data_IF_548922878452
#
_entry.id   IF_548922878452
#
_cell.length_a   1.000
_cell.length_b   1.000
_cell.length_c   1.000
_cell.angle_alpha   90.00
_cell.angle_beta   90.00
_cell.angle_gamma   90.00
#
_symmetry.space_group_name_H-M   'P 1'
#
loop_
_entity.id
_entity.type
_entity.pdbx_description
1 polymer ?
#
# COMPACT_ATOMS: atom_id res chain seq x y z
N UNK A 1 16.10 -15.65 7.00
CA UNK A 1 14.89 -14.46 6.77
C UNK A 1 13.74 -14.65 7.94
N UNK A 2 13.03 -13.86 7.99
CA UNK A 2 11.78 -13.87 9.22
C UNK A 2 10.92 -13.90 8.05
N UNK A 3 9.58 -14.30 8.36
CA UNK A 3 8.35 -13.95 7.66
C UNK A 3 8.23 -12.51 7.59
N UNK A 4 8.60 -11.64 8.15
CA UNK A 4 8.00 -10.18 7.49
C UNK A 4 9.20 -9.83 6.66
N UNK A 5 10.32 -10.29 6.59
CA UNK A 5 11.37 -9.94 5.88
C UNK A 5 11.70 -10.12 4.57
N UNK A 6 10.37 -11.81 4.60
CA UNK A 6 10.39 -12.14 2.99
C UNK A 6 8.84 -11.19 2.42
N UNK A 7 8.27 -11.21 3.42
CA UNK A 7 6.68 -10.12 3.10
C UNK A 7 7.42 -8.80 2.35
N UNK A 8 8.43 -8.09 2.88
CA UNK A 8 8.73 -6.94 2.63
C UNK A 8 9.91 -6.84 1.51
N UNK A 9 10.43 -8.08 0.96
CA UNK A 9 11.27 -8.41 0.24
C UNK A 9 10.92 -8.32 -1.13
N UNK A 10 9.19 -8.95 -1.06
CA UNK A 10 8.56 -8.44 -2.16
C UNK A 10 7.70 -7.37 -2.41
N UNK A 11 7.12 -6.47 -1.58
CA UNK A 11 6.56 -5.13 -1.25
C UNK A 11 7.09 -4.10 -1.12
N UNK A 12 8.56 -4.19 -1.08
CA UNK A 12 9.63 -3.13 -1.04
C UNK A 12 9.99 -2.95 -2.43
N UNK A 13 10.13 -1.58 -3.14
CA UNK A 13 10.70 -1.13 -4.79
C UNK A 13 9.49 -0.79 -5.00
N UNK A 14 9.70 0.01 -6.53
CA UNK A 14 9.13 0.54 -7.83
C UNK A 14 8.01 -0.23 -8.17
N UNK A 15 6.92 0.22 -8.55
CA UNK A 15 6.09 -1.19 -9.34
C UNK A 15 4.94 -0.30 -10.25
N UNK A 16 4.62 -0.51 -11.18
CA UNK A 16 3.94 0.32 -12.46
C UNK A 16 2.61 -0.74 -13.25
N UNK A 17 1.86 -0.23 -13.35
CA UNK A 17 0.38 -1.59 -13.95
C UNK A 17 0.86 -0.68 -15.62
N UNK A 18 1.74 -0.41 -16.30
CA UNK A 18 1.76 -0.27 -17.43
C UNK A 18 1.23 -1.46 -18.41
N UNK A 19 1.38 -2.77 -18.22
CA UNK A 19 1.32 -3.83 -19.36
C UNK A 19 -0.34 -3.90 -19.08
N UNK A 20 -1.02 -3.57 -18.06
CA UNK A 20 -2.61 -4.06 -17.89
C UNK A 20 -2.61 -2.73 -18.19
N UNK A 21 -2.33 -1.51 -18.02
CA UNK A 21 -3.36 0.26 -18.73
C UNK A 21 -3.35 -0.07 -19.85
N UNK A 22 -1.83 -0.42 -20.98
CA UNK A 22 -2.23 -0.59 -22.07
C UNK A 22 -3.48 -1.79 -22.80
N UNK A 23 -3.16 -2.99 -22.02
CA UNK A 23 -3.91 -4.00 -22.31
C UNK A 23 -5.77 -3.52 -22.09
N UNK A 24 -5.79 -2.83 -21.16
CA UNK A 24 -7.61 -2.21 -20.53
C UNK A 24 -7.52 -1.18 -21.75
N UNK A 25 -6.76 -0.26 -21.97
CA UNK A 25 -6.89 0.69 -23.08
C UNK A 25 -7.27 -0.21 -24.28
N UNK A 26 -6.33 -1.04 -24.89
CA UNK A 26 -6.90 -1.72 -26.34
C UNK A 26 -8.42 -2.20 -25.98
N UNK A 27 -8.99 -2.94 -25.11
CA UNK A 27 -9.71 -3.20 -25.17
C UNK A 27 -11.34 -2.22 -24.67
N UNK A 28 -10.58 -0.65 -24.76
CA UNK A 28 -11.73 0.05 -24.63
C UNK A 28 -11.65 0.41 -23.43
N UNK A 29 -11.69 0.14 -22.42
CA UNK A 29 -11.49 0.62 -20.85
C UNK A 29 -10.64 2.02 -20.56
N UNK A 30 -11.09 2.74 -21.13
CA UNK A 30 -10.03 4.48 -20.89
C UNK A 30 -10.39 5.35 -19.52
N UNK A 31 -11.25 4.23 -18.50
CA UNK A 31 -11.14 5.00 -17.18
C UNK A 31 -10.18 3.89 -16.27
N UNK A 32 -10.00 3.16 -16.52
CA UNK A 32 -8.93 2.24 -15.62
C UNK A 32 -7.47 3.01 -15.91
N UNK A 33 -6.76 3.35 -14.23
CA UNK A 33 -6.17 4.08 -14.34
C UNK A 33 -4.30 3.44 -14.25
N UNK A 34 -3.56 4.03 -15.11
CA UNK A 34 -2.45 3.85 -15.02
C UNK A 34 -1.89 4.39 -13.76
N UNK A 35 -1.45 3.36 -12.49
CA UNK A 35 -1.20 3.23 -10.99
C UNK A 35 0.62 2.61 -11.02
N UNK A 36 1.04 4.04 -9.77
CA UNK A 36 2.01 3.07 -9.70
C UNK A 36 1.89 3.16 -8.06
N UNK A 37 3.07 2.53 -7.57
CA UNK A 37 3.62 2.55 -6.30
C UNK A 37 5.09 2.57 -6.11
N UNK A 38 5.81 3.36 -5.16
CA UNK A 38 7.29 3.43 -4.61
C UNK A 38 6.85 2.80 -2.94
N UNK A 39 7.40 1.82 -2.54
CA UNK A 39 7.40 1.68 -0.96
C UNK A 39 9.29 1.47 -0.96
N UNK A 40 9.19 1.98 0.77
CA UNK A 40 10.40 2.63 1.03
C UNK A 40 10.20 2.20 2.26
N UNK A 41 11.00 1.26 3.07
CA UNK A 41 11.00 0.79 4.53
C UNK A 41 11.67 2.28 4.86
N UNK A 42 11.44 2.41 6.14
CA UNK A 42 11.34 3.84 6.95
C UNK A 42 11.46 3.72 7.97
N UNK A 43 12.02 2.88 8.52
CA UNK A 43 12.40 2.58 10.21
C UNK A 43 13.75 3.69 10.45
N UNK A 44 14.35 3.85 9.38
CA UNK A 44 16.21 4.64 9.64
C UNK A 44 15.55 6.04 9.77
N UNK A 45 14.50 6.37 9.25
CA UNK A 45 13.73 8.19 9.65
C UNK A 45 12.80 8.13 10.79
N UNK A 46 12.99 7.22 12.00
CA UNK A 46 11.91 6.75 12.74
C UNK A 46 12.70 7.20 13.93
N UNK A 47 13.15 8.18 15.04
CA UNK A 47 13.56 8.32 15.93
C UNK A 47 13.43 7.23 17.48
N UNK A 48 13.59 7.25 18.39
CA UNK A 48 13.60 6.38 19.50
C UNK A 48 12.80 5.49 19.47
N UNK A 49 13.06 4.64 18.60
CA UNK A 49 12.31 2.65 18.51
C UNK A 49 12.67 2.31 19.70
N UNK A 50 11.90 1.44 19.96
CA UNK A 50 12.46 0.77 21.14
C UNK A 50 13.67 -0.63 20.56
N UNK A 51 14.27 -0.96 21.85
CA UNK A 51 15.07 -1.76 21.31
C UNK A 51 15.59 -3.02 20.88
N UNK A 52 14.23 -3.93 21.09
CA UNK A 52 13.60 -4.56 20.16
C UNK A 52 12.31 -4.60 19.47
N UNK A 53 12.18 -3.74 18.57
CA UNK A 53 11.18 -3.05 18.31
C UNK A 53 11.23 -4.49 16.78
N UNK A 54 10.28 -5.07 17.02
CA UNK A 54 10.02 -6.33 15.90
C UNK A 54 8.66 -5.45 15.06
N UNK A 55 8.95 -4.65 13.87
CA UNK A 55 7.93 -3.99 13.23
C UNK A 55 9.06 -3.82 12.14
N UNK A 56 8.47 -3.25 11.53
CA UNK A 56 8.77 -2.67 9.90
C UNK A 56 7.91 -1.70 9.37
N UNK A 57 8.26 -0.28 9.43
CA UNK A 57 7.42 0.57 9.11
C UNK A 57 8.09 1.19 7.38
N UNK A 58 7.23 1.18 7.04
CA UNK A 58 7.09 1.64 4.88
C UNK A 58 6.17 2.74 5.03
N UNK A 59 6.94 3.60 3.56
CA UNK A 59 5.86 4.40 3.19
C UNK A 59 5.35 3.78 1.76
N UNK A 60 4.36 3.98 1.69
CA UNK A 60 3.92 3.69 0.20
C UNK A 60 3.35 5.06 -0.61
N UNK A 61 4.50 5.24 -1.73
CA UNK A 61 4.00 6.75 -2.50
C UNK A 61 3.46 5.72 -3.34
N UNK A 62 1.87 6.46 -3.61
CA UNK A 62 1.04 5.90 -4.62
C UNK A 62 0.15 6.79 -5.41
N UNK A 63 0.22 6.48 -6.82
CA UNK A 63 0.21 7.62 -7.93
C UNK A 63 -0.85 6.95 -8.81
N UNK A 64 -1.94 7.25 -8.93
CA UNK A 64 -3.47 7.28 -9.85
C UNK A 64 -3.43 8.25 -11.07
N UNK A 65 -2.91 8.06 -12.37
CA UNK A 65 -3.37 8.71 -13.59
C UNK A 65 -4.35 8.25 -13.99
N UNK A 66 -5.93 9.31 -14.27
CA UNK A 66 -6.71 9.00 -14.90
C UNK A 66 -6.96 10.18 -15.93
N UNK A 67 -7.11 9.96 -17.07
CA UNK A 67 -7.36 10.90 -18.12
C UNK A 67 -6.13 12.42 -18.21
N UNK A 68 -4.90 12.14 -17.98
CA UNK A 68 -4.02 12.73 -17.51
C UNK A 68 -3.85 13.69 -16.82
N UNK A 69 -5.08 13.32 -15.09
CA UNK A 69 -4.46 13.82 -14.03
C UNK A 69 -4.15 12.80 -13.05
N UNK A 70 -2.97 13.18 -12.44
CA UNK A 70 -2.42 12.00 -11.24
C UNK A 70 -2.99 12.76 -10.34
N UNK A 71 -3.59 11.45 -9.29
CA UNK A 71 -3.73 11.34 -7.98
C UNK A 71 -2.40 10.82 -7.05
N UNK A 72 -1.71 11.83 -6.42
CA UNK A 72 -1.13 10.92 -5.25
C UNK A 72 -1.86 10.28 -3.76
N UNK A 73 -1.78 9.31 -3.40
CA UNK A 73 -2.08 8.97 -2.01
C UNK A 73 -1.08 7.93 -1.09
N UNK A 74 -0.32 8.90 -0.47
CA UNK A 74 1.02 8.16 0.27
C UNK A 74 0.28 8.05 1.16
N UNK A 75 0.83 6.75 1.70
CA UNK A 75 0.25 6.03 3.43
C UNK A 75 1.39 5.71 4.06
N UNK A 76 1.38 5.69 5.53
CA UNK A 76 2.41 5.43 6.12
C UNK A 76 2.23 3.68 7.33
N UNK A 77 3.00 2.95 6.86
CA UNK A 77 2.08 1.57 7.31
C UNK A 77 3.25 0.91 8.14
N UNK A 78 2.66 0.14 9.20
CA UNK A 78 3.79 -0.95 9.40
C UNK A 78 3.35 -2.34 9.60
N UNK A 79 4.39 -3.42 9.33
CA UNK A 79 3.97 -4.21 9.24
C UNK A 79 4.68 -4.94 10.52
N UNK A 80 4.26 -5.81 11.14
CA UNK A 80 4.73 -6.80 11.96
C UNK A 80 4.02 -8.76 11.84
N UNK A 81 4.75 -9.47 12.44
CA UNK A 81 4.43 -10.82 12.50
C UNK A 81 3.38 -10.56 13.37
N UNK A 82 1.70 -11.91 13.59
CA UNK A 82 1.06 -12.29 13.98
C UNK A 82 0.58 -13.60 14.18
N UNK A 83 1.85 -14.44 14.92
CA UNK A 83 1.88 -15.79 14.54
C UNK A 83 2.09 -16.64 13.04
N UNK A 84 1.79 -16.85 12.59
CA UNK A 84 2.12 -17.14 10.95
C UNK A 84 1.32 -16.21 10.50
N UNK A 85 1.04 -15.43 10.42
CA UNK A 85 0.43 -13.95 9.44
C UNK A 85 1.68 -13.05 9.85
N UNK A 86 1.54 -12.22 8.95
CA UNK A 86 1.96 -10.44 8.66
C UNK A 86 0.53 -9.57 8.75
N UNK A 87 0.89 -8.78 9.59
CA UNK A 87 -0.45 -7.55 9.74
C UNK A 87 -0.08 -6.26 9.19
N UNK A 88 -0.64 -5.75 8.59
CA UNK A 88 -0.55 -4.43 8.02
C UNK A 88 -1.44 -3.43 8.79
N UNK A 89 -0.86 -2.51 9.68
CA UNK A 89 -1.54 -1.34 10.45
C UNK A 89 -1.01 -0.09 9.86
N UNK A 90 -2.60 0.76 9.66
CA UNK A 90 -2.00 1.86 8.93
C UNK A 90 -2.07 3.25 10.12
N UNK A 91 -0.85 4.05 9.57
CA UNK A 91 -0.87 5.23 10.79
C UNK A 91 -1.14 6.57 9.81
N UNK A 92 -1.29 7.66 10.70
CA UNK A 92 -1.29 8.35 10.01
C UNK A 92 -0.22 9.06 9.31
N UNK A 93 -0.18 9.97 8.72
CA UNK A 93 0.73 10.64 8.12
C UNK A 93 1.45 11.92 9.05
N UNK A 94 2.91 11.90 9.36
CA UNK A 94 3.26 13.15 9.80
C UNK A 94 2.70 14.30 10.15
N UNK A 95 2.17 14.87 11.59
CA UNK A 95 1.82 16.06 11.47
C UNK A 95 2.43 17.36 10.13
N UNK A 96 1.88 17.59 9.71
CA UNK A 96 2.50 18.76 8.73
C UNK A 96 3.02 18.72 7.43
N UNK A 97 2.71 17.61 7.47
CA UNK A 97 2.83 16.79 6.15
C UNK A 97 1.45 17.35 5.08
N UNK A 98 2.02 17.40 3.71
CA UNK A 98 0.84 17.38 2.52
C UNK A 98 0.47 16.30 2.04
N UNK A 99 -0.65 15.70 2.24
CA UNK A 99 -0.88 13.94 1.63
C UNK A 99 -0.97 14.14 0.21
N UNK A 100 -1.08 15.06 -0.36
CA UNK A 100 -0.45 14.98 -1.46
C UNK A 100 0.87 15.24 -2.09
N UNK A 101 1.67 15.92 -1.74
CA UNK A 101 2.97 15.43 -2.14
C UNK A 101 4.13 14.60 -1.22
N UNK A 102 3.26 13.99 0.34
CA UNK A 102 3.94 13.34 0.97
C UNK A 102 5.00 12.42 0.49
N UNK A 103 6.59 12.06 -0.03
CA UNK A 103 7.45 11.01 -0.33
C UNK A 103 8.15 10.40 1.01
N UNK A 104 8.75 9.41 0.67
CA UNK A 104 9.78 9.16 1.37
C UNK A 104 11.25 9.90 1.44
N UNK A 105 11.42 10.38 0.45
CA UNK A 105 12.69 11.55 0.05
C UNK A 105 12.49 12.73 0.70
N UNK A 106 11.06 13.37 0.93
CA UNK A 106 10.82 14.61 1.83
C UNK A 106 10.52 14.10 2.92
N UNK A 107 10.27 12.85 3.33
CA UNK A 107 9.89 12.79 5.02
C UNK A 107 11.33 12.88 5.83
N UNK A 108 10.70 14.08 6.80
CA UNK A 108 11.83 14.29 7.51
C UNK A 108 12.39 13.08 8.75
N UNK A 109 12.75 13.11 9.99
CA UNK A 109 12.83 12.26 11.22
C UNK A 109 11.85 12.49 12.00
N UNK A 110 11.10 11.67 12.69
CA UNK A 110 10.19 11.26 13.43
C UNK A 110 10.82 10.78 14.51
N UNK A 111 9.86 11.42 15.56
CA UNK A 111 9.86 10.80 16.82
C UNK A 111 8.97 9.37 16.74
N UNK A 112 9.62 8.33 17.66
CA UNK A 112 8.18 6.86 17.62
C UNK A 112 6.73 7.61 18.27
N UNK A 113 7.16 8.24 19.66
CA UNK A 113 5.76 8.86 20.46
C UNK A 113 5.17 9.87 19.58
N UNK A 114 5.28 10.41 18.52
CA UNK A 114 4.68 11.37 17.49
C UNK A 114 3.62 10.31 16.66
N UNK A 115 3.98 8.92 16.54
CA UNK A 115 3.16 8.00 15.50
C UNK A 115 1.84 7.74 15.98
N UNK A 116 1.19 7.70 15.53
CA UNK A 116 -0.53 8.05 15.80
C UNK A 116 -0.88 6.66 14.71
N UNK A 117 -1.64 5.48 15.42
CA UNK A 117 -1.98 4.70 14.31
C UNK A 117 -3.98 5.77 13.95
N UNK A 118 -3.84 5.09 12.80
CA UNK A 118 -4.88 5.70 11.74
C UNK A 118 -6.63 4.51 12.35
N UNK A 119 -7.05 5.16 13.12
CA UNK A 119 -8.77 4.51 13.86
C UNK A 119 -9.48 4.02 12.69
N UNK A 120 -9.62 4.35 10.99
CA UNK A 120 -10.53 4.68 10.18
C UNK A 120 -9.77 3.32 9.46
N UNK A 121 -8.78 2.98 9.75
CA UNK A 121 -8.28 1.45 8.92
C UNK A 121 -8.08 0.25 9.73
N UNK A 122 -9.20 -1.03 10.01
CA UNK A 122 -8.68 -2.30 9.96
C UNK A 122 -7.78 -2.78 9.66
N UNK A 123 -6.62 -2.85 10.61
CA UNK A 123 -5.24 -4.03 10.29
C UNK A 123 -5.69 -4.90 9.08
N UNK A 124 -5.03 -5.06 8.21
CA UNK A 124 -4.87 -6.37 7.07
C UNK A 124 -4.17 -7.10 7.52
N UNK A 125 -4.63 -8.69 7.23
CA UNK A 125 -3.99 -9.69 8.04
C UNK A 125 -3.51 -10.34 6.00
N UNK A 126 -2.11 -11.31 6.30
CA UNK A 126 -1.72 -11.50 4.98
C UNK A 126 -0.96 -13.26 5.20
N UNK A 127 -1.33 -13.87 4.84
CA UNK A 127 -1.31 -15.71 5.07
C UNK A 127 -0.48 -15.41 3.80
N UNK A 128 0.64 -16.56 4.01
CA UNK A 128 1.69 -17.04 3.32
C UNK A 128 0.90 -18.72 2.84
N UNK A 129 0.77 -18.46 1.26
CA UNK A 129 0.46 -20.14 0.56
C UNK A 129 1.34 -20.62 -0.71
N UNK A 130 2.17 -20.68 -0.46
CA UNK A 130 3.62 -21.25 -1.16
C UNK A 130 4.04 -19.76 -1.30
N UNK A 131 4.81 -19.87 -2.66
CA UNK A 131 5.38 -18.20 -2.85
C UNK A 131 4.61 -17.09 -3.46
N UNK A 132 2.97 -17.50 -2.70
CA UNK A 132 2.35 -16.10 -2.70
C UNK A 132 1.75 -15.16 -1.50
N UNK A 133 1.68 -14.63 -1.05
CA UNK A 133 1.01 -13.82 -0.04
C UNK A 133 0.09 -13.48 -0.09
N UNK A 134 -0.99 -13.44 0.45
CA UNK A 134 -2.45 -13.09 0.29
C UNK A 134 -3.46 -12.71 1.86
N UNK A 135 -4.27 -11.88 1.78
CA UNK A 135 -4.77 -11.08 2.72
C UNK A 135 -5.75 -9.78 2.14
N UNK A 136 -5.90 -8.78 3.28
CA UNK A 136 -6.47 -7.92 3.54
C UNK A 136 -7.63 -7.33 5.09
N UNK A 137 -8.44 -6.06 4.40
CA UNK A 137 -9.09 -5.63 5.30
C UNK A 137 -10.49 -5.15 4.89
N UNK A 138 -11.18 -5.45 6.20
CA UNK A 138 -12.47 -4.57 5.55
C UNK A 138 -12.82 -3.47 6.91
N UNK A 139 -12.86 -2.17 6.06
CA UNK A 139 -12.74 -1.15 6.62
C UNK A 139 -14.49 -0.07 7.05
N UNK A 140 -14.65 -0.03 8.39
CA UNK A 140 -15.83 0.96 7.89
C UNK A 140 -15.32 2.76 8.67
N UNK A 141 -15.35 3.25 7.48
CA UNK A 141 -15.10 4.81 7.70
C UNK A 141 -15.93 5.63 8.42
N UNK A 142 -17.08 5.28 7.77
CA UNK A 142 -18.64 5.29 8.49
C UNK A 142 -19.39 4.90 8.80
N UNK A 143 -20.58 4.55 9.27
CA UNK A 143 -21.69 3.52 9.81
C UNK A 143 -21.78 2.92 8.41
N UNK A 144 -22.06 3.96 7.28
CA UNK A 144 -22.45 3.66 5.49
C UNK A 144 -21.76 3.84 4.88
N UNK A 145 -20.29 3.60 5.21
CA UNK A 145 -18.93 4.42 3.65
C UNK A 145 -18.10 2.70 4.96
N UNK A 146 -18.14 2.08 3.68
CA UNK A 146 -17.32 0.85 3.78
C UNK A 146 -15.67 0.90 2.93
N UNK A 147 -15.00 0.33 2.89
CA UNK A 147 -13.60 0.42 2.34
C UNK A 147 -13.76 -1.38 2.74
N UNK A 148 -12.77 -1.80 1.21
CA UNK A 148 -12.33 -3.56 1.11
C UNK A 148 -11.39 -3.34 0.35
N UNK A 149 -9.93 -3.82 1.05
CA UNK A 149 -9.19 -4.32 0.53
C UNK A 149 -8.57 -5.53 0.10
N UNK A 150 -7.72 -5.89 -0.80
CA UNK A 150 -7.93 -7.26 -0.56
C UNK A 150 -6.35 -7.37 -1.87
N UNK A 151 -5.61 -8.25 -1.13
CA UNK A 151 -4.17 -8.23 -1.96
C UNK A 151 -3.76 -9.41 -2.25
N UNK A 152 -2.82 -9.53 -3.33
CA UNK A 152 -2.04 -11.17 -3.34
C UNK A 152 -0.64 -10.34 -3.57
N UNK A 153 0.47 -11.27 -3.09
CA UNK A 153 1.89 -10.36 -3.62
C UNK A 153 2.60 -11.96 -3.85
N UNK A 154 3.28 -12.04 -5.02
CA UNK A 154 4.43 -12.65 -5.53
C UNK A 154 5.27 -12.12 -6.26
N UNK A 155 6.64 -13.01 -6.58
CA UNK A 155 7.88 -12.80 -7.04
C UNK A 155 7.44 -11.83 -8.18
N UNK A 156 6.54 -12.31 -9.23
CA UNK A 156 6.27 -11.60 -10.36
C UNK A 156 5.12 -10.56 -10.14
N UNK A 157 4.68 -10.41 -9.26
CA UNK A 157 3.27 -9.05 -8.99
C UNK A 157 2.74 -9.12 -7.76
N UNK A 158 2.67 -7.85 -7.51
CA UNK A 158 1.37 -7.20 -6.49
C UNK A 158 0.50 -6.81 -7.21
N UNK A 159 -0.79 -7.51 -7.12
CA UNK A 159 -2.03 -7.33 -7.33
C UNK A 159 -3.25 -6.99 -5.91
N UNK A 160 -3.53 -5.81 -6.49
CA UNK A 160 -4.65 -5.06 -5.09
C UNK A 160 -5.75 -4.68 -5.67
N UNK A 161 -6.70 -5.19 -4.80
CA UNK A 161 -8.23 -4.84 -4.93
C UNK A 161 -8.84 -3.69 -3.91
N UNK A 162 -9.20 -2.88 -4.07
CA UNK A 162 -9.85 -1.44 -3.70
C UNK A 162 -11.45 -1.74 -3.72
N UNK A 163 -12.20 -1.48 -3.01
CA UNK A 163 -13.92 -1.08 -3.43
C UNK A 163 -13.70 -0.15 -2.11
N UNK A 164 -15.21 0.50 -2.30
CA UNK A 164 -15.37 1.42 -1.57
C UNK A 164 -16.88 1.37 -2.04
N UNK A 165 -17.91 1.22 -0.96
CA UNK A 165 -19.36 1.24 -0.90
C UNK A 165 -20.06 2.41 0.13
N UNK A 166 -20.42 2.60 -0.26
CA UNK A 166 -22.06 3.84 0.65
C UNK A 166 -23.13 3.08 0.45
N UNK A 167 -23.86 2.83 1.54
CA UNK A 167 -24.89 1.95 1.59
C UNK A 167 -25.01 0.91 1.13
N UNK A 168 -23.84 0.00 0.87
CA UNK A 168 -24.32 -1.40 0.40
C UNK A 168 -23.71 -1.32 -1.53
N UNK A 169 -23.44 0.06 -1.51
CA UNK A 169 -23.52 0.15 -3.15
C UNK A 169 -21.98 0.80 -3.58
N UNK A 170 -21.24 -0.07 -3.97
CA UNK A 170 -20.15 -0.09 -4.64
C UNK A 170 -20.06 1.77 -5.23
N UNK A 171 -18.83 2.41 -5.04
CA UNK A 171 -18.82 3.91 -5.88
C UNK A 171 -17.63 4.23 -6.13
N UNK A 172 -16.17 3.08 -5.73
CA UNK A 172 -15.29 3.34 -5.98
C UNK A 172 -14.72 1.79 -6.30
N UNK A 173 -13.57 1.08 -6.78
CA UNK A 173 -13.01 -0.03 -6.98
C UNK A 173 -13.20 -0.06 -8.93
N UNK A 174 -12.24 -1.36 -9.02
CA UNK A 174 -12.63 -1.90 -10.31
C UNK A 174 -13.00 -3.22 -10.29
N UNK A 175 -13.57 -3.88 -11.42
CA UNK A 175 -13.34 -5.43 -11.26
C UNK A 175 -12.95 -6.20 -11.51
N UNK A 176 -11.43 -5.72 -11.33
CA UNK A 176 -10.31 -6.48 -12.08
C UNK A 176 -9.39 -5.99 -10.91
N UNK A 177 -8.32 -6.56 -9.89
CA UNK A 177 -7.65 -6.12 -9.86
C UNK A 177 -6.36 -5.32 -10.08
N UNK A 178 -5.97 -4.22 -9.46
CA UNK A 178 -4.21 -3.26 -10.00
C UNK A 178 -3.18 -4.77 -10.13
N UNK A 179 -2.61 -4.35 -11.39
CA UNK A 179 -1.56 -5.74 -11.42
C UNK A 179 -0.51 -4.42 -11.54
N UNK A 180 0.44 -4.59 -10.36
CA UNK A 180 2.07 -4.04 -10.46
C UNK A 180 2.59 -5.03 -10.86
N UNK A 181 3.62 -4.33 -11.64
CA UNK A 181 5.03 -5.25 -11.98
C UNK A 181 5.98 -4.19 -11.03
N UNK A 182 7.26 -5.01 -10.68
CA UNK A 182 8.28 -4.31 -10.41
C UNK A 182 8.96 -3.72 -11.26
N UNK A 183 9.02 -2.78 -11.55
CA UNK A 183 10.44 -1.82 -12.37
C UNK A 183 11.76 -1.94 -11.83
N UNK A 184 12.73 -2.27 -12.98
CA UNK A 184 13.77 -2.28 -12.69
C UNK A 184 14.34 -0.44 -12.64
N UNK A 185 14.94 0.00 -11.74
CA UNK A 185 15.48 1.25 -12.09
C UNK A 185 16.69 1.34 -12.75
N UNK A 186 16.31 1.96 -14.13
CA UNK A 186 17.27 2.20 -15.14
C UNK A 186 18.04 2.93 -14.10
N UNK A 187 19.40 2.60 -13.90
CA UNK A 187 20.15 3.69 -13.45
C UNK A 187 20.67 4.44 -14.80
N UNK A 188 20.55 5.76 -14.84
CA UNK A 188 20.75 6.80 -15.78
C UNK A 188 22.18 7.08 -15.47
#
# INVERSE_FOLDING_TARGET
MDQLDEFLTLLSGSFDNAQQFEEMRRKGDLQFPFAQHINTVCNSKIRNLPENFEGVFLVEESYYTVEGKTHASPHLFLFTEEGDRVKLTSYELPEGCEKEHFTYQEMDEIEYSSLKCSDKFSPALYEKKGDIWEGGSVSMFTPVLKFTLFERFSPECLAVSETMEVNGKRTFGFDVPILYRRIEQRTE
#
